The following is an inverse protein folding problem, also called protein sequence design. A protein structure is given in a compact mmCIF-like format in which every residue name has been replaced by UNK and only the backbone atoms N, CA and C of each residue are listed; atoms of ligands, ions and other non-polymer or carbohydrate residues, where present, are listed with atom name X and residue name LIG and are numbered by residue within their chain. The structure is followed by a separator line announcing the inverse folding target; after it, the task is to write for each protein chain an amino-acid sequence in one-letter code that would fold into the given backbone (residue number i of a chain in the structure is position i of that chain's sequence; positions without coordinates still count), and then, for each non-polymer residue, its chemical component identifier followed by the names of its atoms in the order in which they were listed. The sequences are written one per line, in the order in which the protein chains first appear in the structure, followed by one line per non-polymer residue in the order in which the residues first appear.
data_IF_981642978131
#
_entry.id   IF_981642978131
#
_cell.length_a   1.000
_cell.length_b   1.000
_cell.length_c   1.000
_cell.angle_alpha   90.00
_cell.angle_beta   90.00
_cell.angle_gamma   90.00
#
_symmetry.space_group_name_H-M   'P 1'
#
loop_
_entity.id
_entity.type
_entity.pdbx_description
1 polymer ?
#
# COMPACT_ATOMS: atom_id res chain seq x y z
N UNK A 1 7.78 -12.15 -3.52
CA UNK A 1 8.17 -10.94 -3.00
C UNK A 1 6.55 -9.46 -3.12
N UNK A 2 6.47 -9.00 -2.43
CA UNK A 2 5.36 -8.00 -2.60
C UNK A 2 6.14 -6.28 -2.62
N UNK A 3 6.10 -5.50 -3.15
CA UNK A 3 6.50 -4.17 -3.27
C UNK A 3 5.59 -3.39 -3.51
N UNK A 4 5.15 -1.92 -2.76
CA UNK A 4 4.53 -1.31 -2.93
C UNK A 4 5.83 -0.01 -3.22
N UNK A 5 5.82 0.47 -4.36
CA UNK A 5 6.38 1.63 -4.99
C UNK A 5 6.08 2.94 -5.00
N UNK A 6 6.43 3.81 -4.10
CA UNK A 6 6.21 5.27 -4.06
C UNK A 6 4.80 5.43 -4.27
N UNK A 7 4.39 4.75 -3.78
CA UNK A 7 2.90 5.06 -2.93
C UNK A 7 2.06 6.12 -2.75
N UNK A 8 1.25 7.06 -2.89
CA UNK A 8 0.44 8.00 -2.77
C UNK A 8 -1.06 7.50 -2.76
N UNK A 9 -1.89 7.81 -1.76
CA UNK A 9 -3.27 8.32 -1.46
C UNK A 9 -3.95 8.74 -0.99
N UNK A 10 -4.95 9.44 -1.67
CA UNK A 10 -5.43 10.57 -1.42
C UNK A 10 -7.21 11.00 -1.25
N UNK A 11 -7.99 11.40 -0.36
CA UNK A 11 -9.23 10.92 -0.20
C UNK A 11 -9.65 12.73 0.09
N UNK A 12 -10.45 12.87 -1.06
CA UNK A 12 -10.37 14.41 -1.01
C UNK A 12 -9.24 15.42 -0.81
N UNK A 13 -9.51 16.32 0.16
CA UNK A 13 -8.08 17.30 0.25
C UNK A 13 -7.24 16.79 1.58
N UNK A 14 -7.30 15.42 1.66
CA UNK A 14 -5.99 14.84 2.78
C UNK A 14 -5.49 13.74 2.05
N UNK A 15 -4.09 13.90 2.27
CA UNK A 15 -2.89 12.48 1.83
C UNK A 15 -3.27 11.77 2.66
N UNK A 16 -3.32 10.27 2.90
CA UNK A 16 -3.61 9.38 3.64
C UNK A 16 -2.50 8.84 3.60
N UNK A 17 -1.75 8.63 2.47
CA UNK A 17 -0.52 8.21 2.19
C UNK A 17 0.33 8.73 1.28
N UNK A 18 1.64 8.95 1.59
CA UNK A 18 2.61 10.35 1.01
C UNK A 18 3.83 9.34 0.65
N UNK A 19 4.68 9.40 -0.85
CA UNK A 19 5.32 8.83 -1.30
C UNK A 19 5.71 7.13 -0.28
N UNK A 20 5.19 6.64 -0.20
CA UNK A 20 5.53 5.49 0.77
C UNK A 20 6.26 4.08 -0.47
N UNK A 21 7.81 3.79 -0.06
CA UNK A 21 7.97 2.89 -0.54
C UNK A 21 8.02 1.66 0.57
N UNK A 22 7.74 0.43 0.43
CA UNK A 22 7.95 -1.09 1.32
C UNK A 22 7.96 -2.46 0.66
N UNK A 23 8.49 -3.32 0.74
CA UNK A 23 8.21 -4.32 0.32
C UNK A 23 8.36 -5.66 1.84
N UNK A 24 7.59 -6.90 1.77
CA UNK A 24 7.21 -7.71 2.06
C UNK A 24 8.01 -8.85 1.57
N UNK A 25 8.62 -9.99 2.12
CA UNK A 25 8.86 -11.09 1.48
C UNK A 25 7.95 -12.20 2.19
N UNK A 26 8.22 -13.28 1.05
CA UNK A 26 7.32 -14.83 1.21
C UNK A 26 7.73 -15.32 2.85
N UNK A 27 7.00 -15.51 3.50
CA UNK A 27 7.17 -15.73 4.82
C UNK A 27 7.47 -14.80 5.72
N UNK A 28 7.32 -13.94 5.64
CA UNK A 28 7.94 -12.54 6.32
C UNK A 28 6.38 -11.87 7.51
N UNK A 29 6.69 -11.81 8.39
CA UNK A 29 5.57 -11.65 9.12
C UNK A 29 6.00 -9.63 9.76
N UNK A 30 5.21 -8.93 8.96
CA UNK A 30 5.42 -7.67 8.97
C UNK A 30 3.72 -6.47 9.72
N UNK A 31 4.48 -5.88 10.33
CA UNK A 31 3.82 -4.94 11.55
C UNK A 31 3.69 -3.41 10.94
N UNK A 32 2.19 -2.86 10.56
CA UNK A 32 2.25 -1.43 10.40
C UNK A 32 1.81 -0.77 11.61
N UNK A 33 3.01 -0.24 12.00
CA UNK A 33 2.21 0.96 13.65
C UNK A 33 2.61 1.98 13.56
N UNK A 34 2.20 2.91 14.29
CA UNK A 34 1.85 4.80 14.20
C UNK A 34 0.42 5.12 14.64
N UNK A 35 0.48 6.27 14.71
CA UNK A 35 -0.79 7.29 15.84
C UNK A 35 -1.82 7.00 14.82
N UNK A 36 -3.18 7.27 15.26
CA UNK A 36 -4.48 7.19 14.19
C UNK A 36 -4.28 8.24 13.81
N UNK A 37 -5.04 7.95 12.27
CA UNK A 37 -4.28 8.92 11.17
C UNK A 37 -3.74 8.81 10.27
N UNK A 38 -2.41 7.65 10.78
CA UNK A 38 -1.23 7.87 10.40
C UNK A 38 -1.20 6.57 8.83
N UNK A 39 -2.41 6.57 7.95
CA UNK A 39 -2.00 6.09 7.14
C UNK A 39 -2.27 4.67 7.17
N UNK A 40 -2.28 3.55 8.50
CA UNK A 40 -2.01 2.37 8.33
C UNK A 40 -3.31 1.75 8.17
N UNK A 41 -4.42 1.89 8.29
CA UNK A 41 -5.64 1.20 7.34
C UNK A 41 -5.60 1.21 6.53
N UNK A 42 -5.60 2.60 5.42
CA UNK A 42 -5.64 2.53 3.85
C UNK A 42 -4.20 2.15 3.21
N UNK A 43 -3.11 1.48 4.04
CA UNK A 43 -1.84 0.99 3.26
C UNK A 43 -2.48 -0.83 3.19
N UNK A 44 -3.04 -1.08 4.72
CA UNK A 44 -4.03 -2.32 4.36
C UNK A 44 -4.95 -2.25 3.58
N UNK A 45 -5.96 -1.80 3.39
CA UNK A 45 -6.84 -1.60 2.18
C UNK A 45 -6.27 -2.37 1.04
N UNK A 46 -5.17 -1.41 0.28
CA UNK A 46 -4.71 -1.50 -0.86
C UNK A 46 -4.07 -3.10 -0.81
N UNK A 47 -3.01 -3.53 0.16
CA UNK A 47 -2.87 -4.72 0.73
C UNK A 47 -3.95 -5.79 0.31
N UNK A 48 -5.39 -5.34 1.00
CA UNK A 48 -6.27 -6.28 0.41
C UNK A 48 -7.46 -5.84 -0.87
N UNK A 49 -6.95 -5.14 -2.02
CA UNK A 49 -7.30 -4.73 -3.25
C UNK A 49 -8.57 -3.42 -3.12
N UNK A 50 -8.61 -3.47 -1.63
CA UNK A 50 -9.99 -2.35 -1.27
C UNK A 50 -9.63 -1.09 -1.97
N UNK A 51 -8.46 -0.77 -2.11
CA UNK A 51 -8.01 0.57 -2.51
C UNK A 51 -7.40 0.33 -3.48
N UNK A 52 -6.64 0.94 -4.89
CA UNK A 52 -5.54 0.82 -6.04
C UNK A 52 -4.98 2.47 -5.15
N UNK A 53 -3.63 2.70 -5.51
CA UNK A 53 -3.23 3.65 -5.01
C UNK A 53 -3.30 4.78 -6.00
N UNK A 54 -3.53 6.08 -5.97
CA UNK A 54 -3.49 7.13 -6.76
C UNK A 54 -2.68 7.36 -7.85
N UNK A 55 -1.07 6.95 -7.23
CA UNK A 55 0.38 7.49 -8.07
C UNK A 55 1.11 6.40 -7.39
N UNK A 56 1.84 5.74 -7.99
CA UNK A 56 3.19 4.85 -7.52
C UNK A 56 2.68 3.56 -8.13
N UNK A 57 3.55 2.28 -7.53
CA UNK A 57 2.77 1.14 -8.12
C UNK A 57 2.98 -0.32 -7.18
N UNK A 58 2.40 -1.07 -7.44
CA UNK A 58 2.17 -2.13 -6.43
C UNK A 58 2.96 -3.57 -7.48
N UNK A 59 4.31 -4.21 -7.01
CA UNK A 59 4.73 -5.21 -7.77
C UNK A 59 4.45 -6.43 -7.05
N UNK A 60 4.28 -7.53 -7.78
CA UNK A 60 4.73 -8.92 -7.41
C UNK A 60 5.03 -9.73 -7.70
N UNK A 61 6.19 -10.45 -7.95
CA UNK A 61 7.59 -11.08 -8.22
C UNK A 61 7.94 -10.52 -9.53
N UNK A 62 7.84 -9.44 -9.28
CA UNK A 62 8.66 -8.36 -10.36
C UNK A 62 7.88 -7.69 -11.56
N UNK A 63 6.45 -8.06 -11.16
CA UNK A 63 5.60 -7.33 -12.32
C UNK A 63 4.47 -6.64 -11.66
N UNK A 64 4.51 -5.63 -12.38
CA UNK A 64 3.17 -4.90 -11.82
C UNK A 64 2.26 -5.27 -11.50
N UNK A 65 1.20 -4.84 -10.88
CA UNK A 65 -0.14 -5.59 -10.34
C UNK A 65 -1.06 -4.45 -10.09
N UNK A 66 -2.64 -4.80 -10.34
CA UNK A 66 -3.38 -4.13 -9.61
C UNK A 66 -3.98 -5.41 -8.85
N UNK A 67 -4.45 -5.28 -7.26
CA UNK A 67 -5.09 -6.33 -6.67
C UNK A 67 -6.52 -5.32 -6.89
N UNK A 68 -7.62 -6.29 -7.11
CA UNK A 68 -8.96 -5.68 -7.78
C UNK A 68 -9.98 -6.54 -7.12
N UNK A 69 -9.64 -7.74 -6.48
CA UNK A 69 -10.45 -8.16 -5.48
C UNK A 69 -10.08 -8.36 -4.16
N UNK A 70 -10.79 -8.78 -3.05
CA UNK A 70 -10.59 -8.37 -2.14
C UNK A 70 -10.61 -10.16 -1.23
#
# INVERSE_FOLDING_TARGET
MIRFDRIEKRFGGVTAVDDVSFGIERGEIHAVVGENGAGKSTIMKMLAGVYQPDRGTIVLDGEPISISDP
#
